data_IF_844440516099
#
_entry.id   IF_844440516099
#
_cell.length_a   1.000
_cell.length_b   1.000
_cell.length_c   1.000
_cell.angle_alpha   90.00
_cell.angle_beta   90.00
_cell.angle_gamma   90.00
#
_symmetry.space_group_name_H-M   'P 1'
#
loop_
_entity.id
_entity.type
_entity.pdbx_description
1 polymer ?
#
# COMPACT_ATOMS: atom_id res chain seq x y z
N UNK A 1 2.25 -4.71 -20.11
CA UNK A 1 2.32 -5.42 -18.89
C UNK A 1 3.55 -6.01 -18.19
N UNK A 2 4.08 -5.90 -17.33
CA UNK A 2 5.43 -5.96 -16.73
C UNK A 2 5.28 -5.92 -15.01
N UNK A 3 6.14 -6.65 -14.24
CA UNK A 3 5.88 -7.02 -12.93
C UNK A 3 7.56 -6.60 -12.44
N UNK A 4 7.61 -6.57 -11.15
CA UNK A 4 8.62 -6.46 -10.71
C UNK A 4 8.34 -6.94 -8.60
N UNK A 5 9.24 -8.12 -8.47
CA UNK A 5 8.79 -8.95 -7.18
C UNK A 5 10.21 -8.97 -6.73
N UNK A 6 10.37 -8.18 -5.32
CA UNK A 6 11.12 -8.98 -4.26
C UNK A 6 10.68 -9.30 -2.90
N UNK A 7 11.73 -9.95 -2.62
CA UNK A 7 11.76 -10.76 -1.31
C UNK A 7 12.83 -9.94 -0.13
N UNK A 8 12.77 -9.33 0.85
CA UNK A 8 13.83 -9.14 1.65
C UNK A 8 13.99 -8.06 2.94
N UNK A 9 14.43 -8.37 3.77
CA UNK A 9 14.02 -6.97 5.02
C UNK A 9 14.83 -6.14 4.27
N UNK A 10 14.20 -4.72 4.74
CA UNK A 10 14.63 -3.22 3.78
C UNK A 10 14.73 -3.98 2.38
N UNK A 11 13.78 -4.21 1.39
CA UNK A 11 14.39 -4.41 0.36
C UNK A 11 12.84 -3.34 -0.31
N UNK A 12 13.52 -3.62 -1.46
CA UNK A 12 12.41 -2.50 -2.54
C UNK A 12 11.64 -2.78 -3.98
N UNK A 13 10.51 -2.99 -4.10
CA UNK A 13 10.15 -3.39 -5.74
C UNK A 13 9.45 -2.10 -6.25
N UNK A 14 10.08 -1.99 -7.28
CA UNK A 14 9.59 -0.47 -7.99
C UNK A 14 9.54 -1.19 -9.48
N UNK A 15 7.93 -0.90 -10.13
CA UNK A 15 7.75 -1.01 -11.34
C UNK A 15 7.52 0.07 -12.18
N UNK A 16 7.89 0.39 -13.12
CA UNK A 16 6.81 1.53 -14.22
C UNK A 16 6.53 0.61 -15.20
N UNK A 17 5.22 1.16 -15.99
CA UNK A 17 4.48 1.28 -17.05
C UNK A 17 3.27 0.93 -16.64
N UNK A 18 2.45 1.06 -17.76
CA UNK A 18 0.71 0.90 -17.86
C UNK A 18 0.32 -0.57 -17.78
N UNK A 19 -0.53 -0.81 -16.98
CA UNK A 19 -0.75 -2.42 -16.69
C UNK A 19 -0.06 -3.12 -16.09
N UNK A 20 0.83 -2.43 -14.91
CA UNK A 20 1.94 -3.08 -13.89
C UNK A 20 1.35 -3.68 -12.61
N UNK A 21 2.41 -4.54 -12.36
CA UNK A 21 2.52 -5.13 -10.72
C UNK A 21 3.68 -4.30 -10.21
N UNK A 22 3.98 -3.89 -9.31
CA UNK A 22 5.48 -4.02 -8.06
C UNK A 22 4.23 -5.10 -6.86
N UNK A 23 5.18 -5.83 -6.06
CA UNK A 23 4.82 -7.05 -5.04
C UNK A 23 6.15 -6.99 -4.47
N UNK A 24 6.18 -7.06 -2.90
CA UNK A 24 7.33 -7.04 -2.23
C UNK A 24 6.72 -7.33 -1.20
N UNK A 25 7.59 -8.35 -0.12
CA UNK A 25 7.55 -9.06 0.93
C UNK A 25 8.91 -8.75 1.96
N UNK A 26 8.58 -8.43 3.05
CA UNK A 26 9.85 -8.13 4.05
C UNK A 26 9.65 -7.05 4.80
N UNK A 27 10.06 -7.21 6.30
CA UNK A 27 10.29 -6.53 7.23
C UNK A 27 11.25 -4.62 6.93
N UNK A 28 10.59 -3.77 7.20
CA UNK A 28 11.07 -2.52 6.42
C UNK A 28 10.71 -2.25 5.00
N UNK A 29 9.88 -2.91 4.45
CA UNK A 29 10.17 -3.29 2.50
C UNK A 29 9.05 -2.18 1.86
N UNK A 30 9.66 -1.82 0.85
CA UNK A 30 8.59 -0.72 0.43
C UNK A 30 8.05 -1.65 -1.15
N UNK A 31 6.85 -1.48 -1.81
CA UNK A 31 6.09 -1.39 -3.11
C UNK A 31 5.99 -0.50 -3.67
N UNK A 32 6.79 -0.02 -4.74
CA UNK A 32 6.03 1.21 -5.53
C UNK A 32 5.48 0.97 -6.92
N UNK A 33 4.67 1.75 -7.80
CA UNK A 33 4.00 1.12 -8.90
C UNK A 33 3.85 2.83 -9.29
N UNK A 34 4.04 3.29 -10.41
CA UNK A 34 4.17 4.86 -10.55
C UNK A 34 3.09 4.67 -12.71
N UNK A 35 2.88 3.67 -12.97
CA UNK A 35 1.70 3.40 -14.34
C UNK A 35 0.04 3.89 -14.12
N UNK A 36 -0.63 3.65 -15.24
CA UNK A 36 -1.57 3.62 -15.39
C UNK A 36 -2.37 2.30 -15.05
N UNK A 37 -3.27 2.24 -14.40
CA UNK A 37 -4.08 0.83 -14.02
C UNK A 37 -2.97 -0.39 -13.75
N UNK A 38 -2.40 0.40 -12.36
CA UNK A 38 -1.20 -0.57 -12.00
C UNK A 38 -1.78 -1.06 -10.44
N UNK A 39 -0.79 -2.13 -9.96
CA UNK A 39 -0.95 -2.72 -9.01
C UNK A 39 0.26 -2.34 -7.92
N UNK A 40 0.32 -1.96 -6.64
CA UNK A 40 1.32 -2.00 -5.62
C UNK A 40 1.00 -2.74 -4.52
N UNK A 41 1.86 -4.22 -4.32
CA UNK A 41 1.23 -4.88 -2.89
C UNK A 41 2.21 -4.97 -2.09
N UNK A 42 2.17 -4.76 -0.49
CA UNK A 42 3.31 -5.16 0.22
C UNK A 42 2.74 -5.69 1.00
N UNK A 43 3.38 -7.27 1.92
CA UNK A 43 2.98 -8.21 2.94
C UNK A 43 3.95 -7.69 4.29
N UNK A 44 4.89 -7.36 4.18
CA UNK A 44 6.00 -7.30 5.21
C UNK A 44 5.51 -6.38 6.56
N UNK A 45 5.90 -6.03 7.84
CA UNK A 45 6.14 -5.93 8.55
C UNK A 45 6.45 -4.43 8.62
N UNK A 46 6.33 -3.26 8.74
CA UNK A 46 6.45 -1.47 8.95
C UNK A 46 6.37 -1.38 7.01
N UNK A 47 6.03 -1.90 6.64
CA UNK A 47 5.70 -1.56 5.14
C UNK A 47 5.27 -0.76 4.10
N UNK A 48 5.52 -0.32 3.60
CA UNK A 48 5.21 0.63 2.49
C UNK A 48 4.57 0.24 1.33
N UNK A 49 3.09 0.58 0.60
CA UNK A 49 2.48 0.26 -0.49
C UNK A 49 2.38 1.81 -1.47
N UNK A 50 2.88 1.73 -2.44
CA UNK A 50 2.48 3.31 -3.18
C UNK A 50 1.93 3.03 -4.67
N UNK A 51 0.98 3.75 -5.01
CA UNK A 51 1.04 4.01 -6.41
C UNK A 51 0.67 5.48 -6.56
N UNK A 52 1.57 5.93 -8.22
CA UNK A 52 1.17 7.05 -8.54
C UNK A 52 0.90 7.18 -9.31
N UNK A 53 0.66 7.03 -10.12
CA UNK A 53 -0.08 6.78 -11.65
C UNK A 53 -2.15 6.40 -11.40
N UNK A 54 -2.38 7.35 -12.23
CA UNK A 54 -4.46 7.10 -11.70
C UNK A 54 -4.90 5.93 -12.42
N UNK A 55 -6.32 5.32 -11.74
CA UNK A 55 -6.77 4.15 -11.40
C UNK A 55 -6.11 2.52 -11.04
N UNK A 56 -5.33 3.26 -10.33
CA UNK A 56 -3.91 2.01 -9.94
C UNK A 56 -4.78 1.70 -8.26
N UNK A 57 -4.21 0.79 -7.35
CA UNK A 57 -4.24 0.34 -6.46
C UNK A 57 -3.06 -0.21 -5.67
N UNK A 58 -3.13 0.72 -4.35
CA UNK A 58 -1.87 0.21 -3.50
C UNK A 58 -2.78 -0.64 -2.35
N UNK A 59 -1.85 -1.91 -1.80
CA UNK A 59 -2.47 -2.62 -0.63
C UNK A 59 -1.31 -2.87 0.02
N UNK A 60 -1.22 -2.59 0.88
CA UNK A 60 -0.40 -2.72 2.26
C UNK A 60 -1.34 -3.77 3.63
N UNK A 61 -0.41 -4.80 3.77
CA UNK A 61 -1.59 -6.36 4.62
C UNK A 61 -0.15 -6.25 5.50
N UNK A 62 0.44 -5.85 5.83
CA UNK A 62 1.49 -6.67 7.23
C UNK A 62 1.45 -5.39 8.20
N UNK A 63 1.61 -5.67 9.65
CA UNK A 63 2.42 -5.14 10.76
C UNK A 63 2.79 -3.68 10.47
N UNK A 64 1.65 -2.67 11.17
CA UNK A 64 2.26 -1.34 11.00
C UNK A 64 2.96 -0.98 9.66
N UNK A 65 1.83 -1.15 8.27
CA UNK A 65 1.94 -0.93 6.93
C UNK A 65 0.78 0.24 6.75
N UNK A 66 1.32 0.99 5.83
CA UNK A 66 0.87 1.84 5.32
C UNK A 66 0.79 2.17 3.70
N UNK A 67 -0.32 2.58 3.24
CA UNK A 67 -0.62 2.81 1.81
C UNK A 67 -0.40 4.22 1.50
N UNK A 68 -0.46 4.49 -0.11
CA UNK A 68 -1.00 5.66 -0.56
C UNK A 68 -0.92 5.42 -1.72
N UNK A 69 -2.18 6.44 -2.38
CA UNK A 69 -2.58 6.24 -3.87
C UNK A 69 -2.94 8.01 -4.29
N UNK A 70 -2.69 7.98 -5.56
CA UNK A 70 -2.50 9.34 -6.67
C UNK A 70 -4.06 9.47 -6.40
N UNK A 71 -4.77 10.42 -7.47
CA UNK A 71 -5.89 10.70 -7.57
C UNK A 71 -6.69 9.91 -8.26
N UNK A 72 -7.77 9.30 -8.42
CA UNK A 72 -8.58 7.99 -8.85
C UNK A 72 -8.20 7.02 -8.96
N UNK A 73 -7.11 6.63 -7.96
CA UNK A 73 -6.60 5.61 -7.31
C UNK A 73 -7.56 4.85 -5.68
N UNK A 74 -6.64 3.85 -5.29
CA UNK A 74 -7.71 3.38 -4.07
C UNK A 74 -6.35 2.37 -3.55
N UNK A 75 -6.67 2.54 -2.11
CA UNK A 75 -6.14 2.14 -0.93
C UNK A 75 -6.54 0.62 -0.90
N UNK A 76 -6.17 0.13 -0.22
CA UNK A 76 -6.20 -1.44 0.90
C UNK A 76 -5.40 -1.40 1.62
N UNK A 77 -5.67 -1.65 3.11
CA UNK A 77 -4.93 -1.56 4.23
C UNK A 77 -5.63 -2.41 5.43
N UNK A 78 -4.65 -3.19 5.79
CA UNK A 78 -5.07 -4.27 7.10
C UNK A 78 -4.34 -3.46 8.46
N UNK A 79 -5.23 -3.74 9.55
CA UNK A 79 -4.65 -3.66 11.09
C UNK A 79 -4.66 -4.67 11.78
N UNK A 80 -2.88 -4.92 11.89
CA UNK A 80 -2.70 -6.21 12.38
C UNK A 80 -2.37 -5.83 14.06
N UNK A 81 -2.95 -6.83 14.89
CA UNK A 81 -1.98 -6.42 16.42
C UNK A 81 -0.39 -7.63 16.60
N UNK A 82 0.08 -6.73 17.67
CA UNK A 82 1.26 -7.81 17.66
C UNK A 82 1.81 -8.79 17.94
N UNK A 83 0.76 -10.08 18.32
CA UNK A 83 0.84 -11.08 17.43
C UNK A 83 0.64 -11.57 16.13
N UNK A 84 0.46 -10.52 14.79
CA UNK A 84 0.37 -10.69 13.76
C UNK A 84 -1.17 -11.04 13.17
N UNK A 85 -2.49 -11.35 14.00
CA UNK A 85 -3.52 -11.40 13.69
C UNK A 85 -3.55 -10.58 12.88
N UNK A 86 -4.97 -10.97 11.90
CA UNK A 86 -6.02 -9.70 10.90
C UNK A 86 -6.80 -9.44 11.82
N UNK A 87 -7.36 -8.12 12.35
CA UNK A 87 -8.39 -7.50 12.78
C UNK A 87 -8.80 -6.80 11.91
N UNK A 88 -8.54 -6.18 11.59
CA UNK A 88 -9.08 -5.11 10.32
C UNK A 88 -9.04 -5.51 9.22
N UNK A 89 -9.39 -4.85 7.36
CA UNK A 89 -8.91 -4.58 6.64
C UNK A 89 -10.11 -3.49 6.35
N UNK A 90 -9.88 -2.29 5.54
CA UNK A 90 -10.09 -1.34 4.75
C UNK A 90 -9.90 -1.02 3.73
N UNK A 91 -10.50 -0.88 2.74
CA UNK A 91 -10.45 -0.42 1.14
C UNK A 91 -11.17 1.28 0.89
N UNK A 92 -10.56 1.95 0.77
CA UNK A 92 -11.31 3.36 -0.14
C UNK A 92 -10.51 4.01 -1.26
N UNK A 93 -11.74 4.46 -2.25
CA UNK A 93 -10.68 5.19 -3.27
C UNK A 93 -9.95 6.67 -3.01
N UNK A 94 -9.10 6.94 -3.53
CA UNK A 94 -9.22 8.22 -3.06
C UNK A 94 -9.96 9.24 -2.99
N UNK A 95 -10.12 10.73 -2.56
CA UNK A 95 -11.44 11.06 -2.44
C UNK A 95 -12.70 10.79 -1.80
N UNK A 96 -12.54 9.42 -1.00
CA UNK A 96 -13.47 8.84 -0.94
C UNK A 96 -13.25 8.75 0.87
N UNK A 97 -14.47 8.17 1.85
CA UNK A 97 -14.05 7.83 3.16
C UNK A 97 -12.97 8.56 3.91
N UNK A 98 -12.49 10.01 3.69
CA UNK A 98 -11.77 11.19 4.28
C UNK A 98 -10.20 10.59 3.55
N UNK A 99 -10.05 9.82 2.64
CA UNK A 99 -8.58 9.46 1.77
C UNK A 99 -8.23 10.59 1.04
N UNK A 100 -7.22 11.25 1.34
CA UNK A 100 -6.43 12.10 0.67
C UNK A 100 -5.55 11.77 -0.74
N UNK A 101 -5.81 12.26 -1.67
CA UNK A 101 -4.73 12.40 -2.50
C UNK A 101 -3.09 12.12 -2.02
N UNK A 102 -2.53 11.55 -2.60
CA UNK A 102 -0.71 11.19 -1.69
C UNK A 102 -0.12 11.44 -0.79
N UNK A 103 -0.87 11.10 0.12
CA UNK A 103 -1.45 10.64 1.32
C UNK A 103 -1.05 9.12 1.75
N UNK A 104 0.10 9.14 3.04
CA UNK A 104 0.25 7.71 3.59
C UNK A 104 -1.04 7.69 4.86
N UNK A 105 -1.14 6.52 4.52
CA UNK A 105 -3.00 5.67 5.55
C UNK A 105 -2.47 4.77 5.91
N UNK A 106 -2.59 4.34 6.78
CA UNK A 106 -2.72 3.36 7.93
C UNK A 106 -3.98 2.72 8.48
N UNK A 107 -4.35 2.10 9.32
CA UNK A 107 -5.51 1.79 10.15
C UNK A 107 -5.31 1.84 11.82
N UNK A 108 -6.00 1.96 12.66
CA UNK A 108 -6.12 2.15 13.69
C UNK A 108 -6.46 1.01 14.68
N UNK A 109 -6.67 0.43 15.67
CA UNK A 109 -7.37 -0.48 16.40
C UNK A 109 -8.77 -0.67 15.89
N UNK A 110 -9.27 0.41 15.85
CA UNK A 110 -11.40 0.58 15.53
C UNK A 110 -11.23 0.13 14.23
N UNK A 111 -10.33 0.38 12.74
CA UNK A 111 -10.05 0.04 12.14
C UNK A 111 -10.22 1.32 11.18
N UNK A 112 -9.96 2.56 11.43
CA UNK A 112 -10.09 4.08 10.72
C UNK A 112 -9.20 4.34 9.94
N UNK A 113 -9.08 4.87 8.74
CA UNK A 113 -7.88 5.37 8.11
C UNK A 113 -7.63 6.82 8.94
N UNK A 114 -6.23 6.17 9.42
CA UNK A 114 -5.14 7.22 10.38
C UNK A 114 -3.93 7.98 8.99
N UNK A 115 -3.78 9.28 9.36
CA UNK A 115 -2.65 9.72 8.22
C UNK A 115 -1.68 9.79 9.43
N UNK A 116 -0.76 9.41 8.18
CA UNK A 116 0.92 9.04 8.78
C UNK A 116 1.62 10.38 8.46
N UNK A 117 2.58 10.93 8.84
CA UNK A 117 3.10 12.18 8.79
C UNK A 117 4.48 10.91 8.64
N UNK A 118 5.23 11.78 7.38
CA UNK A 118 6.55 11.11 7.04
C UNK A 118 7.56 10.96 8.03
#
# INVERSE_FOLDING_TARGET
>A
YSAASNTGNRSAASNTGDYSAASNTGYQSAASNTGYQSAASNTGNRSAAEVSGPHSVAAAFGIESKARASVNSAIVVCYRNDEGELIHIRASKVGDNGVKPDTWYTLDEDGQFVEIEE
#
